data_IF_317617631111
#
_entry.id   IF_317617631111
#
_cell.length_a   1.000
_cell.length_b   1.000
_cell.length_c   1.000
_cell.angle_alpha   90.00
_cell.angle_beta   90.00
_cell.angle_gamma   90.00
#
_symmetry.space_group_name_H-M   'P 1'
#
loop_
_entity.id
_entity.type
_entity.pdbx_description
1 polymer ?
#
# COMPACT_ATOMS: atom_id res chain seq x y z
N UNK A 1 -11.49 19.77 -4.42
CA UNK A 1 -10.75 18.74 -4.56
C UNK A 1 -10.82 17.67 -2.82
N UNK A 2 -11.10 16.54 -2.58
CA UNK A 2 -11.09 15.90 -1.07
C UNK A 2 -9.97 15.51 -1.04
N UNK A 3 -9.24 15.89 -0.49
CA UNK A 3 -7.66 14.68 0.13
C UNK A 3 -8.33 13.55 0.01
N UNK A 4 -9.64 13.32 1.04
CA UNK A 4 -9.80 11.86 0.89
C UNK A 4 -9.79 10.78 -0.23
N UNK A 5 -10.51 11.37 -1.47
CA UNK A 5 -10.80 11.21 -2.86
C UNK A 5 -8.88 11.08 -3.36
N UNK A 6 -7.88 11.63 -2.92
CA UNK A 6 -7.21 11.81 -3.63
C UNK A 6 -6.30 10.69 -3.24
N UNK A 7 -6.28 10.50 -1.73
CA UNK A 7 -5.32 9.08 -0.80
C UNK A 7 -6.13 8.03 -1.29
N UNK A 8 -7.17 7.92 -1.73
CA UNK A 8 -7.65 6.62 -1.93
C UNK A 8 -7.42 6.15 -3.34
N UNK A 9 -7.46 6.58 -4.44
CA UNK A 9 -7.02 6.82 -5.55
C UNK A 9 -5.50 6.73 -5.60
N UNK A 10 -4.58 7.42 -4.59
CA UNK A 10 -3.08 7.02 -4.71
C UNK A 10 -2.81 5.62 -4.23
N UNK A 11 -3.79 4.92 -3.13
CA UNK A 11 -3.79 3.76 -2.35
C UNK A 11 -4.19 2.74 -3.93
N UNK A 12 -5.16 2.93 -4.15
CA UNK A 12 -5.86 2.05 -5.42
C UNK A 12 -4.42 1.49 -6.39
N UNK A 13 -4.06 3.11 -6.81
CA UNK A 13 -2.60 2.64 -7.94
C UNK A 13 -1.77 1.98 -7.19
N UNK A 14 -0.78 2.37 -6.02
CA UNK A 14 0.41 1.29 -5.77
C UNK A 14 -0.36 0.47 -5.13
N UNK A 15 -1.75 -0.05 -5.14
CA UNK A 15 -1.94 -1.71 -4.66
C UNK A 15 -1.68 -2.19 -5.88
N UNK A 16 -2.44 -1.51 -7.02
CA UNK A 16 -2.46 -2.42 -8.33
C UNK A 16 -0.98 -2.34 -8.88
N UNK A 17 -0.19 -1.30 -8.90
CA UNK A 17 1.11 -1.65 -9.50
C UNK A 17 1.68 -2.86 -8.33
N UNK A 18 1.66 -2.90 -7.12
CA UNK A 18 2.25 -4.34 -6.11
C UNK A 18 1.76 -5.64 -6.63
N UNK A 19 0.26 -6.01 -7.11
CA UNK A 19 -0.34 -6.83 -7.31
C UNK A 19 -0.11 -7.07 -8.66
N UNK A 20 0.54 -6.25 -9.76
CA UNK A 20 0.65 -6.64 -10.83
C UNK A 20 2.47 -6.81 -11.23
N UNK A 21 2.84 -6.86 -9.93
CA UNK A 21 4.70 -7.21 -10.15
C UNK A 21 5.09 -5.83 -10.16
N UNK A 22 5.03 -4.83 -10.02
CA UNK A 22 5.52 -3.86 -10.64
C UNK A 22 6.87 -3.68 -9.56
N UNK A 23 5.96 -3.43 -8.24
CA UNK A 23 6.62 -4.26 -7.31
C UNK A 23 6.58 -4.78 -6.16
N UNK A 24 7.83 -5.73 -6.25
CA UNK A 24 7.63 -7.29 -5.73
C UNK A 24 7.71 -7.47 -4.19
N UNK A 25 7.31 -8.20 -3.73
CA UNK A 25 7.31 -8.42 -2.01
C UNK A 25 8.60 -8.36 -1.64
N UNK A 26 8.78 -7.84 -0.72
CA UNK A 26 10.56 -7.59 -0.37
C UNK A 26 10.79 -5.94 -1.11
N UNK A 27 10.42 -6.03 -2.00
CA UNK A 27 10.82 -4.51 -2.61
C UNK A 27 10.63 -3.15 -1.56
N UNK A 28 11.29 -2.02 -2.16
CA UNK A 28 10.76 -1.03 -1.21
C UNK A 28 10.35 0.07 -2.41
N UNK A 29 9.58 0.74 -1.66
CA UNK A 29 8.81 1.91 -2.37
C UNK A 29 9.54 3.00 -2.48
N UNK A 30 9.47 3.67 -3.79
CA UNK A 30 10.27 5.12 -3.58
C UNK A 30 9.67 5.98 -2.28
N UNK A 31 10.10 7.07 -1.81
CA UNK A 31 9.95 8.04 -0.83
C UNK A 31 9.04 8.71 -1.07
N UNK A 32 8.16 9.19 0.11
CA UNK A 32 6.94 10.00 0.11
C UNK A 32 7.03 11.27 -0.42
N UNK A 33 7.90 12.04 -0.61
CA UNK A 33 8.15 13.02 -1.39
C UNK A 33 8.33 12.77 -2.60
N UNK A 34 9.17 11.39 -3.04
CA UNK A 34 9.18 11.10 -4.35
C UNK A 34 7.57 11.05 -5.17
N UNK A 35 7.35 10.26 -4.62
CA UNK A 35 5.72 9.75 -4.68
C UNK A 35 4.90 11.25 -5.24
N UNK A 36 4.99 12.11 -3.70
CA UNK A 36 4.44 13.08 -4.16
C UNK A 36 4.51 14.13 -4.95
N UNK A 37 6.06 14.10 -5.56
CA UNK A 37 6.47 14.59 -6.86
C UNK A 37 5.57 14.31 -7.94
N UNK A 38 6.20 12.90 -7.98
CA UNK A 38 5.60 11.95 -9.60
C UNK A 38 4.04 12.10 -9.36
N UNK A 39 3.38 12.68 -7.91
CA UNK A 39 1.28 12.84 -8.31
C UNK A 39 0.89 13.55 -8.38
N UNK A 40 1.79 14.60 -8.22
CA UNK A 40 1.43 15.94 -7.72
C UNK A 40 0.23 15.85 -6.98
N UNK A 41 0.80 15.26 -5.55
CA UNK A 41 -0.21 15.79 -4.71
C UNK A 41 0.79 16.03 -3.31
N UNK A 42 0.03 16.09 -1.98
CA UNK A 42 0.62 16.63 -1.04
C UNK A 42 1.24 15.55 -0.21
N UNK A 43 2.56 15.64 0.71
CA UNK A 43 2.96 14.65 1.34
C UNK A 43 2.04 13.83 2.17
N UNK A 44 1.02 14.49 2.37
CA UNK A 44 0.00 14.35 3.48
C UNK A 44 -0.62 13.29 2.96
N UNK A 45 -1.08 13.48 1.67
CA UNK A 45 -2.20 12.71 0.90
C UNK A 45 -1.03 11.36 0.52
N UNK A 46 -0.05 11.35 0.05
CA UNK A 46 0.56 9.89 0.29
C UNK A 46 1.05 9.20 1.22
N UNK A 47 1.40 10.10 2.81
CA UNK A 47 1.31 9.30 3.69
C UNK A 47 0.30 8.67 4.57
N UNK A 48 -1.20 9.70 3.95
CA UNK A 48 -2.27 8.76 4.20
C UNK A 48 -2.97 7.24 3.01
N UNK A 49 -2.25 7.78 2.41
CA UNK A 49 -2.07 6.79 1.30
C UNK A 49 -1.46 4.92 1.72
N UNK A 50 -0.18 5.79 2.28
CA UNK A 50 0.66 4.67 3.10
C UNK A 50 0.24 3.82 3.97
N UNK A 51 -0.61 4.99 4.73
CA UNK A 51 -1.10 3.94 5.78
C UNK A 51 -2.44 3.05 5.42
N UNK A 52 -3.14 3.58 4.63
CA UNK A 52 -4.02 2.65 4.17
C UNK A 52 -3.76 1.60 3.87
N UNK A 53 -2.59 1.47 2.68
CA UNK A 53 -1.79 0.10 2.37
C UNK A 53 -1.58 -0.62 3.69
N UNK A 54 -1.21 -0.06 4.62
CA UNK A 54 -0.45 -0.78 5.93
C UNK A 54 -1.07 -1.41 6.76
N UNK A 55 -2.56 -0.73 6.76
CA UNK A 55 -3.89 -1.57 7.29
C UNK A 55 -3.87 -2.53 6.33
N UNK A 56 -4.33 -2.63 5.67
CA UNK A 56 -4.60 -3.28 4.50
C UNK A 56 -3.63 -4.37 4.81
N UNK A 57 -1.91 -4.19 4.69
CA UNK A 57 -1.56 -5.55 4.63
C UNK A 57 -0.06 -5.84 3.75
N UNK A 58 -0.51 -4.37 2.54
CA UNK A 58 0.16 -4.72 1.56
C UNK A 58 1.70 -4.47 2.01
N UNK A 59 2.08 -3.42 2.66
CA UNK A 59 3.28 -2.64 2.96
C UNK A 59 3.59 -2.77 4.38
N UNK A 60 5.12 -2.03 4.83
CA UNK A 60 5.35 -1.70 6.21
C UNK A 60 6.06 -0.86 5.93
N UNK A 61 6.15 0.23 6.92
CA UNK A 61 6.94 1.65 7.37
C UNK A 61 8.09 0.80 8.13
N UNK A 62 9.28 1.09 7.96
CA UNK A 62 10.05 0.96 8.86
C UNK A 62 11.30 2.43 9.08
N UNK A 63 10.86 2.76 10.63
CA UNK A 63 11.36 3.79 10.72
C UNK A 63 13.04 3.76 10.07
N UNK A 64 13.77 4.49 9.77
CA UNK A 64 15.18 4.96 9.31
C UNK A 64 15.02 3.91 7.94
N UNK A 65 14.22 3.28 7.28
CA UNK A 65 14.18 2.22 6.22
C UNK A 65 13.70 2.36 4.89
N UNK A 66 12.38 2.94 5.42
CA UNK A 66 11.27 3.42 4.46
C UNK A 66 10.39 2.33 3.97
N UNK A 67 9.67 2.33 3.26
CA UNK A 67 8.25 2.19 2.56
C UNK A 67 8.64 0.18 2.25
N UNK A 68 8.46 -0.65 3.10
CA UNK A 68 8.90 -2.31 1.69
C UNK A 68 7.85 -2.47 1.77
N UNK A 69 7.35 -3.29 0.68
CA UNK A 69 6.33 -4.60 0.00
C UNK A 69 6.61 -5.88 0.87
N UNK A 70 5.18 -6.01 1.99
CA UNK A 70 5.39 -7.43 1.82
C UNK A 70 4.50 -8.39 2.11
N UNK A 71 3.23 -8.50 1.07
CA UNK A 71 1.93 -8.83 0.61
C UNK A 71 1.91 -7.88 -0.61
N UNK A 72 1.39 -9.23 -1.33
CA UNK A 72 0.77 -8.81 -2.80
C UNK A 72 -0.91 -9.03 -2.75
N UNK A 73 -1.48 -9.61 -1.60
CA UNK A 73 -2.68 -9.81 -1.87
C UNK A 73 -3.03 -9.19 0.18
N UNK A 74 -4.53 -8.43 -0.23
CA UNK A 74 -4.99 -8.12 1.05
C UNK A 74 -5.28 -8.82 2.07
N UNK A 75 -4.80 -8.10 3.36
CA UNK A 75 -5.21 -9.03 4.47
C UNK A 75 -6.66 -9.59 4.65
N UNK A 76 -7.40 -8.85 4.47
CA UNK A 76 -8.95 -9.54 5.17
C UNK A 76 -9.10 -10.89 3.67
N UNK A 77 -8.31 -10.66 2.57
CA UNK A 77 -8.26 -12.03 1.68
C UNK A 77 -7.56 -13.26 2.00
N UNK A 78 -6.56 -13.20 2.64
CA UNK A 78 -5.58 -13.65 3.51
C UNK A 78 -6.75 -14.72 4.38
N UNK A 79 -7.38 -13.57 5.85
CA UNK A 79 -8.26 -14.13 6.43
C UNK A 79 -9.30 -14.71 6.37
N UNK A 80 -9.71 -14.43 5.01
CA UNK A 80 -11.35 -15.50 4.54
C UNK A 80 -10.54 -17.09 3.66
N UNK A 81 -9.25 -16.85 3.50
CA UNK A 81 -8.29 -18.22 2.95
C UNK A 81 -8.62 -18.89 4.06
N UNK A 82 -7.99 -18.16 5.20
CA UNK A 82 -7.57 -19.42 6.89
C UNK A 82 -8.95 -19.96 6.95
N UNK A 83 -9.78 -18.73 7.01
CA UNK A 83 -11.47 -19.58 7.36
C UNK A 83 -11.72 -20.66 6.77
N UNK A 84 -11.48 -20.29 5.35
CA UNK A 84 -11.92 -21.83 4.38
C UNK A 84 -11.43 -22.77 4.67
N UNK A 85 -9.89 -22.80 5.13
CA UNK A 85 -8.97 -24.38 5.75
C UNK A 85 -9.87 -24.59 6.94
N UNK A 86 -10.05 -23.67 8.02
CA UNK A 86 -10.79 -24.16 9.42
C UNK A 86 -11.98 -24.78 9.14
N UNK A 87 -12.66 -24.44 7.92
CA UNK A 87 -14.06 -24.94 7.74
C UNK A 87 -14.37 -26.19 6.88
N UNK A 88 -13.09 -26.63 6.67
CA UNK A 88 -13.09 -27.60 6.42
C UNK A 88 -12.42 -28.73 7.12
#
# INVERSE_FOLDING_TARGET
TEPRRLYQQLAADLKERIEQGVYLVGDKLPAERFIADEKNVSRTVVREAIIMLEVEGYVEVRKGSGIHVVSNQPRHQQAADNNMEFAN
#
